data_IF_629006319845
#
_entry.id   IF_629006319845
#
_cell.length_a   1.000
_cell.length_b   1.000
_cell.length_c   1.000
_cell.angle_alpha   90.00
_cell.angle_beta   90.00
_cell.angle_gamma   90.00
#
_symmetry.space_group_name_H-M   'P 1'
#
loop_
_entity.id
_entity.type
_entity.pdbx_description
1 polymer ?
#
# COMPACT_ATOMS: atom_id res chain seq x y z
N UNK A 1 -6.74 -26.72 -7.61
CA UNK A 1 -6.97 -25.90 -7.87
C UNK A 1 -6.66 -25.65 -9.41
N UNK A 2 -7.42 -25.83 -10.86
CA UNK A 2 -7.02 -25.72 -11.92
C UNK A 2 -6.84 -24.55 -12.54
N UNK A 3 -7.88 -23.91 -12.64
CA UNK A 3 -8.65 -22.58 -13.18
C UNK A 3 -8.06 -21.07 -12.40
N UNK A 4 -7.82 -20.43 -12.88
CA UNK A 4 -8.00 -18.83 -12.21
C UNK A 4 -9.08 -19.00 -11.16
N UNK A 5 -9.00 -18.34 -10.43
CA UNK A 5 -10.16 -17.88 -9.65
C UNK A 5 -10.63 -16.47 -10.28
N UNK A 6 -12.65 -16.53 -9.62
CA UNK A 6 -13.10 -15.23 -10.23
C UNK A 6 -12.63 -14.01 -9.46
N UNK A 7 -11.95 -13.84 -8.08
CA UNK A 7 -12.00 -13.06 -7.65
C UNK A 7 -10.36 -12.60 -7.74
N UNK A 8 -9.13 -13.68 -8.28
CA UNK A 8 -8.24 -12.81 -8.89
C UNK A 8 -8.60 -12.06 -10.02
N UNK A 9 -9.19 -12.20 -11.08
CA UNK A 9 -9.87 -12.18 -12.49
C UNK A 9 -10.08 -10.45 -12.06
N UNK A 10 -11.14 -10.38 -11.02
CA UNK A 10 -11.66 -9.11 -10.42
C UNK A 10 -10.67 -8.30 -10.03
N UNK A 11 -9.76 -8.66 -8.98
CA UNK A 11 -8.71 -8.34 -8.41
C UNK A 11 -7.97 -7.77 -9.41
N UNK A 12 -7.38 -8.28 -10.72
CA UNK A 12 -6.51 -7.44 -11.61
C UNK A 12 -7.12 -6.59 -12.28
N UNK A 13 -8.17 -6.53 -13.04
CA UNK A 13 -8.95 -6.17 -13.67
C UNK A 13 -9.35 -4.19 -12.77
N UNK A 14 -9.62 -4.38 -11.47
CA UNK A 14 -9.40 -2.95 -10.73
C UNK A 14 -8.25 -2.74 -10.34
N UNK A 15 -7.56 -3.39 -10.09
CA UNK A 15 -6.37 -2.79 -9.70
C UNK A 15 -5.51 -2.25 -11.58
N UNK A 16 -5.50 -2.49 -12.66
CA UNK A 16 -5.65 -2.50 -13.51
C UNK A 16 -6.37 -0.94 -13.91
N UNK A 17 -7.41 -1.26 -13.80
CA UNK A 17 -8.42 0.24 -13.90
C UNK A 17 -8.03 1.20 -13.05
N UNK A 18 -7.36 1.25 -11.80
CA UNK A 18 -7.06 2.40 -10.63
C UNK A 18 -6.11 2.80 -11.55
N UNK A 19 -4.48 2.27 -11.79
CA UNK A 19 -3.40 2.41 -12.85
C UNK A 19 -3.78 3.09 -14.09
N UNK A 20 -4.75 2.31 -14.66
CA UNK A 20 -4.90 3.00 -16.30
C UNK A 20 -5.13 4.56 -15.74
N UNK A 21 -6.14 4.81 -14.72
CA UNK A 21 -6.93 5.92 -14.56
C UNK A 21 -5.61 7.31 -14.67
N UNK A 22 -5.00 6.95 -13.81
CA UNK A 22 -3.18 7.52 -13.25
C UNK A 22 -3.11 7.90 -14.80
N UNK A 23 -2.21 6.66 -15.42
CA UNK A 23 -2.09 7.23 -17.18
C UNK A 23 -3.49 7.73 -18.25
N UNK A 24 -4.26 7.97 -17.88
CA UNK A 24 -5.24 8.61 -18.63
C UNK A 24 -4.71 10.12 -18.23
N UNK A 25 -4.97 10.29 -16.87
CA UNK A 25 -4.89 12.05 -16.19
C UNK A 25 -3.46 12.17 -16.96
N UNK A 26 -2.16 11.28 -16.84
CA UNK A 26 -0.78 11.65 -17.07
C UNK A 26 -0.41 11.92 -18.61
N UNK A 27 -1.23 11.40 -19.68
CA UNK A 27 -1.68 11.35 -21.12
C UNK A 27 -2.25 12.49 -21.37
N UNK A 28 -3.21 13.16 -20.43
CA UNK A 28 -4.48 13.74 -20.96
C UNK A 28 -5.24 13.85 -21.96
N UNK A 29 -5.42 12.23 -21.63
CA UNK A 29 -6.82 11.86 -22.33
C UNK A 29 -8.00 12.47 -22.32
N UNK A 30 -8.74 12.68 -23.06
CA UNK A 30 -10.39 13.30 -22.97
C UNK A 30 -11.03 12.93 -21.38
N UNK A 31 -11.59 13.81 -20.75
CA UNK A 31 -12.50 13.68 -19.33
C UNK A 31 -13.31 12.27 -19.85
N UNK A 32 -13.87 12.42 -20.76
CA UNK A 32 -15.06 11.29 -21.17
C UNK A 32 -14.59 9.99 -21.44
N UNK A 33 -13.08 9.37 -21.93
CA UNK A 33 -12.81 8.25 -21.99
C UNK A 33 -12.08 7.93 -20.27
N UNK A 34 -11.74 8.55 -18.87
CA UNK A 34 -11.79 9.20 -17.94
C UNK A 34 -13.04 8.72 -16.97
N UNK A 35 -14.34 9.06 -17.33
CA UNK A 35 -15.88 8.36 -17.11
C UNK A 35 -15.94 7.34 -17.53
N UNK A 36 -15.52 6.71 -18.41
CA UNK A 36 -15.54 5.36 -19.05
C UNK A 36 -14.58 4.67 -17.93
N UNK A 37 -13.88 4.67 -17.95
CA UNK A 37 -12.50 3.55 -17.22
C UNK A 37 -13.34 3.63 -15.53
N UNK A 38 -13.85 4.83 -15.18
CA UNK A 38 -14.15 4.52 -13.72
C UNK A 38 -15.54 3.94 -14.04
N UNK A 39 -16.29 4.20 -14.78
CA UNK A 39 -17.79 3.44 -14.91
C UNK A 39 -17.38 1.83 -15.19
N UNK A 40 -16.38 1.39 -16.00
CA UNK A 40 -16.17 -0.07 -16.12
C UNK A 40 -15.65 -0.54 -14.88
N UNK A 41 -14.58 0.29 -13.66
CA UNK A 41 -14.26 -0.10 -12.18
C UNK A 41 -15.93 -0.30 -11.61
N UNK A 42 -16.56 0.82 -11.45
CA UNK A 42 -17.89 0.77 -10.69
C UNK A 42 -18.70 -0.70 -11.22
N UNK A 43 -18.67 -1.05 -12.66
CA UNK A 43 -19.71 -1.92 -13.38
C UNK A 43 -18.54 -3.29 -12.77
N UNK A 44 -17.45 -3.47 -12.50
CA UNK A 44 -16.87 -4.62 -12.24
C UNK A 44 -16.45 -4.74 -10.84
N UNK A 45 -16.63 -3.95 -10.15
CA UNK A 45 -17.65 -3.77 -8.60
C UNK A 45 -18.60 -4.48 -8.58
N UNK A 46 -19.82 -3.72 -9.52
CA UNK A 46 -21.35 -4.71 -9.45
C UNK A 46 -21.33 -6.19 -9.49
N UNK A 47 -20.17 -6.61 -10.72
CA UNK A 47 -20.24 -7.84 -11.41
C UNK A 47 -19.64 -8.80 -10.23
N UNK A 48 -18.59 -8.34 -9.10
CA UNK A 48 -18.23 -8.79 -8.00
C UNK A 48 -19.21 -9.21 -6.88
N UNK A 49 -20.30 -8.34 -6.58
CA UNK A 49 -21.07 -8.25 -5.77
C UNK A 49 -22.15 -9.43 -6.49
N UNK A 50 -22.86 -9.08 -7.52
CA UNK A 50 -23.70 -9.89 -7.49
C UNK A 50 -23.50 -11.58 -8.83
N UNK A 51 -22.60 -11.58 -9.51
CA UNK A 51 -22.26 -12.78 -10.46
C UNK A 51 -21.85 -13.98 -9.57
N UNK A 52 -21.32 -13.68 -8.57
CA UNK A 52 -21.75 -14.88 -7.49
C UNK A 52 -21.96 -14.24 -5.92
N UNK A 53 -23.48 -14.07 -5.52
CA UNK A 53 -23.83 -13.19 -4.38
C UNK A 53 -23.39 -13.90 -3.42
N UNK A 54 -23.41 -15.26 -2.86
CA UNK A 54 -23.40 -16.00 -1.94
C UNK A 54 -22.02 -16.11 -1.87
N UNK A 55 -21.21 -15.87 -2.33
CA UNK A 55 -18.97 -16.00 -2.32
C UNK A 55 -18.82 -14.72 -1.43
N UNK A 56 -17.76 -15.12 -0.94
CA UNK A 56 -17.14 -13.86 -0.09
C UNK A 56 -18.39 -13.12 0.45
N UNK A 57 -19.34 -13.07 1.14
CA UNK A 57 -20.10 -12.19 1.89
C UNK A 57 -19.60 -11.25 2.90
N UNK A 58 -18.88 -12.09 3.73
CA UNK A 58 -17.70 -11.15 4.95
C UNK A 58 -17.32 -9.37 3.90
N UNK A 59 -16.70 -9.97 3.02
CA UNK A 59 -16.18 -9.14 2.10
C UNK A 59 -16.94 -8.02 1.76
N UNK A 60 -18.22 -8.41 0.96
CA UNK A 60 -19.02 -7.43 0.85
C UNK A 60 -20.03 -6.53 1.48
N UNK A 61 -20.21 -7.39 2.69
CA UNK A 61 -20.84 -6.45 3.85
C UNK A 61 -20.03 -5.69 4.34
N UNK A 62 -18.85 -5.69 4.81
CA UNK A 62 -17.97 -5.35 5.62
C UNK A 62 -17.41 -3.73 5.04
N UNK A 63 -17.67 -3.97 3.26
CA UNK A 63 -16.95 -2.96 2.11
C UNK A 63 -17.99 -2.04 2.18
N UNK A 64 -19.75 -2.81 2.27
CA UNK A 64 -20.59 -1.76 2.36
C UNK A 64 -20.40 -1.12 3.53
N UNK A 65 -20.53 -1.05 4.73
CA UNK A 65 -20.12 -0.57 5.87
C UNK A 65 -18.93 0.71 6.04
N UNK A 66 -18.10 0.28 5.16
CA UNK A 66 -17.02 0.97 4.86
C UNK A 66 -17.50 2.03 3.82
N UNK A 67 -18.31 1.87 3.19
CA UNK A 67 -18.76 2.65 1.92
C UNK A 67 -19.51 4.08 2.81
N UNK A 68 -20.37 3.34 3.30
CA UNK A 68 -21.72 3.96 4.21
C UNK A 68 -21.08 5.21 5.26
N UNK A 69 -20.16 4.44 5.85
CA UNK A 69 -19.10 5.33 6.95
C UNK A 69 -18.72 6.58 5.90
N UNK A 70 -18.14 5.98 4.99
CA UNK A 70 -17.64 6.91 4.26
C UNK A 70 -18.06 8.23 3.64
N UNK A 71 -19.16 7.59 3.14
CA UNK A 71 -20.49 9.00 2.81
C UNK A 71 -21.02 9.78 3.69
N UNK A 72 -21.06 9.21 4.67
CA UNK A 72 -21.72 10.08 5.94
C UNK A 72 -20.91 10.72 6.87
N UNK A 73 -19.33 11.17 6.50
CA UNK A 73 -18.86 11.69 7.02
C UNK A 73 -17.44 12.78 5.91
N UNK A 74 -17.60 14.26 6.45
CA UNK A 74 -16.71 15.38 5.51
C UNK A 74 -15.21 14.54 6.03
N UNK A 75 -14.34 15.33 4.98
CA UNK A 75 -12.89 14.93 5.50
C UNK A 75 -12.92 15.93 6.49
N UNK A 76 -12.07 15.98 7.36
CA UNK A 76 -11.84 16.85 8.55
C UNK A 76 -10.00 16.92 8.79
N UNK A 77 -9.37 15.61 8.34
CA UNK A 77 -8.56 15.42 9.23
C UNK A 77 -7.26 16.37 8.31
N UNK A 78 -6.46 16.93 8.83
CA UNK A 78 -5.55 17.86 8.27
C UNK A 78 -4.42 17.47 6.62
N UNK A 79 -4.37 16.33 6.97
CA UNK A 79 -3.02 15.49 5.54
C UNK A 79 -4.02 14.93 5.23
N UNK A 80 -5.08 14.56 5.24
CA UNK A 80 -6.36 13.83 4.40
C UNK A 80 -6.82 14.86 3.40
N UNK A 81 -7.40 16.11 3.84
CA UNK A 81 -7.69 17.13 2.91
C UNK A 81 -6.45 18.37 2.31
N UNK A 82 -5.53 18.56 2.93
CA UNK A 82 -4.43 19.17 2.52
C UNK A 82 -3.52 18.89 1.65
N UNK A 83 -3.49 17.51 1.99
CA UNK A 83 -2.20 16.88 0.95
C UNK A 83 -3.34 16.12 0.00
N UNK A 84 -3.87 14.92 0.22
CA UNK A 84 -4.49 14.16 -0.28
C UNK A 84 -5.87 14.86 -1.38
N UNK A 85 -6.81 14.78 -0.40
CA UNK A 85 -7.97 15.65 -1.40
C UNK A 85 -7.28 17.00 -2.06
N UNK A 86 -6.49 17.73 -1.31
CA UNK A 86 -6.09 18.72 -2.11
C UNK A 86 -5.69 18.42 -3.44
N UNK A 87 -4.87 17.52 -3.74
CA UNK A 87 -4.02 17.36 -4.90
C UNK A 87 -5.15 16.56 -5.71
N UNK A 88 -6.53 16.07 -5.03
CA UNK A 88 -7.29 15.71 -6.25
C UNK A 88 -8.22 16.68 -6.50
N UNK A 89 -8.57 17.58 -5.44
CA UNK A 89 -9.21 18.97 -6.11
C UNK A 89 -8.44 19.75 -7.22
N UNK A 90 -7.05 19.54 -7.31
CA UNK A 90 -6.11 20.21 -8.73
C UNK A 90 -6.36 19.96 -9.90
N UNK A 91 -5.90 18.23 -9.92
CA UNK A 91 -6.12 17.45 -11.02
C UNK A 91 -7.60 17.16 -11.54
N UNK A 92 -8.88 17.34 -10.89
CA UNK A 92 -9.98 17.51 -11.10
C UNK A 92 -10.28 18.69 -11.89
N UNK A 93 -9.59 19.92 -11.62
CA UNK A 93 -9.74 21.50 -11.94
C UNK A 93 -8.83 21.80 -12.98
N UNK A 94 -7.51 21.23 -13.00
CA UNK A 94 -6.44 21.28 -14.21
C UNK A 94 -6.30 20.33 -15.15
N UNK A 95 -7.45 19.02 -14.95
CA UNK A 95 -7.37 18.25 -16.08
C UNK A 95 -6.36 16.67 -16.15
N UNK A 96 -5.16 17.10 -15.11
CA UNK A 96 -3.98 16.36 -15.25
C UNK A 96 -3.15 15.99 -14.02
N UNK A 97 -2.54 14.80 -13.73
CA UNK A 97 -1.60 14.61 -12.48
C UNK A 97 -0.60 15.40 -12.02
N UNK A 98 0.03 16.36 -13.55
CA UNK A 98 0.87 17.56 -13.26
C UNK A 98 0.51 18.60 -12.89
N UNK A 99 -0.25 18.47 -12.30
CA UNK A 99 -1.07 20.34 -11.82
C UNK A 99 -0.31 20.89 -10.66
N UNK A 100 0.52 19.70 -10.29
CA UNK A 100 1.85 20.30 -9.17
C UNK A 100 2.89 21.52 -9.61
N UNK A 101 2.95 21.24 -11.20
CA UNK A 101 4.06 21.60 -11.87
C UNK A 101 4.52 23.20 -11.50
N UNK A 102 3.41 23.94 -10.85
CA UNK A 102 3.59 25.36 -10.19
C UNK A 102 4.29 25.10 -9.44
N UNK A 103 4.21 24.04 -8.32
CA UNK A 103 4.78 24.26 -6.91
C UNK A 103 4.17 25.07 -6.27
N UNK A 104 3.20 24.70 -5.89
CA UNK A 104 2.09 26.03 -5.14
C UNK A 104 1.48 25.23 -4.33
N UNK A 105 1.59 25.64 -2.80
CA UNK A 105 1.23 25.42 -1.78
C UNK A 105 2.56 24.29 -1.14
N UNK A 106 3.61 24.43 -0.87
CA UNK A 106 4.46 23.51 -0.72
C UNK A 106 4.19 22.78 0.55
N UNK A 107 3.61 23.28 1.44
CA UNK A 107 3.02 22.63 2.59
C UNK A 107 2.12 21.32 2.26
N UNK A 108 1.62 21.10 0.72
CA UNK A 108 1.03 19.80 0.55
C UNK A 108 1.85 18.75 -0.26
N UNK A 109 2.88 18.70 0.53
CA UNK A 109 4.13 17.48 -0.77
C UNK A 109 3.57 17.27 -2.05
N UNK A 110 4.30 18.55 -2.55
CA UNK A 110 4.08 18.48 -4.44
C UNK A 110 4.56 17.31 -4.67
N UNK A 111 5.78 16.74 -4.38
CA UNK A 111 6.47 15.74 -4.64
C UNK A 111 5.45 14.64 -4.45
N UNK A 112 5.33 13.66 -3.61
CA UNK A 112 4.37 12.97 -3.57
C UNK A 112 3.48 12.17 -4.68
N UNK A 113 3.39 10.76 -5.16
CA UNK A 113 3.19 10.81 -6.17
C UNK A 113 1.32 10.69 -6.24
N UNK A 114 0.63 10.89 -7.39
CA UNK A 114 -0.56 11.14 -7.23
C UNK A 114 -1.61 9.84 -7.44
N UNK A 115 -1.44 8.93 -7.22
CA UNK A 115 -2.75 7.78 -8.01
C UNK A 115 -3.85 8.24 -7.09
N UNK A 116 -3.85 7.75 -6.12
CA UNK A 116 -5.54 8.16 -5.25
C UNK A 116 -5.67 9.48 -5.19
N UNK A 117 -5.00 10.43 -5.85
CA UNK A 117 -5.60 11.76 -5.69
C UNK A 117 -6.24 11.73 -7.53
N UNK A 118 -5.89 10.88 -8.37
CA UNK A 118 -5.80 11.22 -9.87
C UNK A 118 -7.23 9.86 -9.49
N UNK A 119 -7.48 8.86 -9.07
CA UNK A 119 -8.28 7.82 -9.07
C UNK A 119 -9.94 8.75 -7.83
N UNK A 120 -9.21 9.90 -6.96
CA UNK A 120 -10.10 10.54 -6.21
C UNK A 120 -10.60 11.63 -7.14
N UNK A 121 -10.01 12.54 -8.40
CA UNK A 121 -10.39 13.49 -9.06
C UNK A 121 -11.22 12.94 -10.33
N UNK A 122 -11.37 11.50 -11.07
CA UNK A 122 -11.93 10.76 -11.29
C UNK A 122 -13.14 10.41 -11.10
N UNK A 123 -13.18 10.26 -9.88
CA UNK A 123 -14.69 10.32 -9.60
C UNK A 123 -15.39 11.66 -9.28
N UNK A 124 -14.75 12.58 -8.98
CA UNK A 124 -15.24 14.07 -9.48
C UNK A 124 -15.52 14.20 -10.56
N UNK A 125 -15.00 13.81 -11.62
CA UNK A 125 -15.18 14.16 -13.08
C UNK A 125 -16.27 13.12 -13.68
N UNK A 126 -16.41 12.24 -12.96
CA UNK A 126 -17.83 11.25 -13.27
C UNK A 126 -19.21 11.89 -12.70
N UNK A 127 -18.97 12.77 -11.36
CA UNK A 127 -20.22 13.34 -11.12
C UNK A 127 -20.84 14.66 -12.08
N UNK A 128 -19.57 15.32 -12.41
CA UNK A 128 -19.53 16.34 -13.46
C UNK A 128 -19.11 17.96 -11.95
N UNK A 129 -19.16 17.41 -10.83
CA UNK A 129 -18.89 18.50 -9.99
C UNK A 129 -17.93 18.08 -8.70
N UNK A 130 -17.27 19.04 -7.69
CA UNK A 130 -16.19 18.58 -6.59
C UNK A 130 -17.27 19.04 -5.77
N UNK A 131 -16.68 17.59 -4.53
CA UNK A 131 -17.56 17.94 -3.43
C UNK A 131 -16.48 17.28 -2.42
N UNK A 132 -16.71 17.63 -1.09
CA UNK A 132 -15.79 17.50 -0.36
C UNK A 132 -15.91 15.81 0.69
N UNK A 133 -17.09 15.22 -0.03
CA UNK A 133 -17.47 13.83 0.78
C UNK A 133 -17.32 12.90 -0.32
N UNK A 134 -17.74 13.06 -1.86
CA UNK A 134 -18.20 11.80 -2.89
C UNK A 134 -16.17 11.96 -3.26
N UNK A 135 -15.59 12.46 -3.80
CA UNK A 135 -14.37 12.02 -4.15
C UNK A 135 -13.63 11.18 -2.80
N UNK A 136 -13.57 11.37 -1.70
CA UNK A 136 -13.11 10.64 -0.67
C UNK A 136 -13.27 8.86 -0.57
N UNK A 137 -14.48 8.56 -1.42
CA UNK A 137 -14.97 7.66 -1.40
C UNK A 137 -13.82 6.79 -1.91
N UNK A 138 -13.48 7.33 -3.33
CA UNK A 138 -12.29 6.37 -4.49
C UNK A 138 -11.14 6.07 -2.93
N UNK A 139 -10.76 6.72 -1.98
CA UNK A 139 -9.62 6.25 -1.09
C UNK A 139 -10.23 4.83 -0.94
N UNK A 140 -11.11 4.37 -0.41
CA UNK A 140 -11.92 3.48 0.65
C UNK A 140 -12.60 2.44 -0.83
N UNK A 141 -12.75 2.77 -1.65
CA UNK A 141 -12.72 1.95 -3.39
C UNK A 141 -11.11 1.42 -3.64
N UNK A 142 -10.27 1.76 -3.32
CA UNK A 142 -8.85 1.36 -3.72
C UNK A 142 -8.12 0.23 -2.81
N UNK A 143 -9.10 0.10 -1.34
CA UNK A 143 -8.53 -1.32 -0.54
C UNK A 143 -9.41 -2.39 -1.62
N UNK A 144 -10.75 -2.17 -2.50
CA UNK A 144 -10.96 -3.46 -3.14
C UNK A 144 -10.45 -4.12 -3.54
N UNK A 145 -9.20 -4.03 -4.71
CA UNK A 145 -8.54 -5.14 -5.24
C UNK A 145 -7.70 -5.53 -3.83
N UNK A 146 -6.81 -5.48 -3.47
CA UNK A 146 -5.69 -6.54 -2.36
C UNK A 146 -6.89 -7.46 -1.75
N UNK A 147 -8.41 -6.88 -1.06
CA UNK A 147 -8.96 -7.42 0.26
C UNK A 147 -9.68 -8.83 -0.89
N UNK A 148 -10.10 -8.38 -2.27
CA UNK A 148 -10.73 -9.37 -3.17
C UNK A 148 -9.55 -10.45 -3.44
N UNK A 149 -8.23 -10.39 -3.51
CA UNK A 149 -7.54 -10.94 -4.25
C UNK A 149 -6.91 -11.77 -2.98
N UNK A 150 -6.43 -11.79 -2.14
CA UNK A 150 -6.45 -12.28 -0.51
C UNK A 150 -7.08 -13.19 -0.53
N UNK A 151 -8.59 -13.42 -1.04
CA UNK A 151 -9.39 -14.45 -0.64
C UNK A 151 -9.41 -15.98 -0.88
N UNK A 152 -9.15 -15.90 -2.26
CA UNK A 152 -8.90 -17.36 -2.27
C UNK A 152 -7.79 -17.94 -1.13
N UNK A 153 -7.16 -17.20 -0.82
CA UNK A 153 -5.75 -17.80 0.07
C UNK A 153 -6.53 -18.16 1.60
N UNK A 154 -7.11 -17.37 1.98
CA UNK A 154 -7.61 -17.50 3.36
C UNK A 154 -9.15 -17.29 3.35
N UNK A 155 -9.90 -18.67 3.44
CA UNK A 155 -11.21 -18.79 2.65
C UNK A 155 -12.10 -18.63 4.88
N UNK A 156 -13.36 -18.38 4.59
CA UNK A 156 -14.25 -18.87 5.70
C UNK A 156 -13.63 -18.05 6.59
N UNK A 157 -13.47 -18.34 8.03
CA UNK A 157 -13.28 -17.88 9.47
C UNK A 157 -12.18 -17.39 9.24
N UNK A 158 -11.14 -17.55 8.57
CA UNK A 158 -9.70 -17.39 8.42
C UNK A 158 -9.67 -16.00 7.64
N UNK A 159 -10.67 -15.48 6.96
CA UNK A 159 -11.00 -14.41 6.07
C UNK A 159 -11.42 -13.38 6.62
N UNK A 160 -12.65 -13.71 7.74
CA UNK A 160 -13.15 -13.20 8.04
C UNK A 160 -12.15 -12.78 9.62
N UNK A 161 -11.41 -13.23 10.45
CA UNK A 161 -10.27 -12.83 10.98
C UNK A 161 -9.51 -12.00 10.60
N UNK A 162 -9.00 -12.09 9.30
CA UNK A 162 -8.12 -10.99 8.23
C UNK A 162 -8.90 -9.76 8.26
N UNK A 163 -10.22 -9.69 7.77
CA UNK A 163 -11.02 -8.67 7.62
C UNK A 163 -10.92 -7.63 8.98
N UNK A 164 -11.35 -8.68 10.34
CA UNK A 164 -10.58 -7.80 11.61
C UNK A 164 -9.85 -7.52 12.03
N UNK A 165 -8.73 -8.33 11.54
CA UNK A 165 -6.82 -7.69 11.47
C UNK A 165 -7.07 -6.00 10.70
N UNK A 166 -8.11 -6.00 9.53
CA UNK A 166 -8.04 -4.71 8.73
C UNK A 166 -8.32 -3.87 9.33
N UNK A 167 -9.56 -4.26 9.75
CA UNK A 167 -10.48 -2.92 10.80
C UNK A 167 -9.77 -2.97 12.14
N UNK A 168 -8.98 -3.38 12.93
CA UNK A 168 -8.20 -3.14 13.98
C UNK A 168 -6.84 -2.81 14.04
N UNK A 169 -6.27 -2.43 12.96
CA UNK A 169 -4.98 -2.06 12.48
C UNK A 169 -5.23 -0.47 11.87
N UNK A 170 -6.05 -1.08 10.76
CA UNK A 170 -6.31 0.38 9.85
C UNK A 170 -7.54 1.31 10.54
N UNK A 171 -8.19 0.72 11.02
CA UNK A 171 -9.52 1.50 11.65
C UNK A 171 -9.57 2.58 10.91
N UNK A 172 -9.98 3.96 11.22
CA UNK A 172 -10.34 4.66 10.47
C UNK A 172 -9.81 5.48 9.01
N UNK A 173 -8.51 4.69 8.63
CA UNK A 173 -8.17 5.37 8.21
C UNK A 173 -8.70 4.10 6.63
N UNK A 174 -9.73 3.36 6.74
CA UNK A 174 -10.01 3.11 5.60
C UNK A 174 -11.62 3.83 5.08
N UNK A 175 -11.58 4.82 5.18
CA UNK A 175 -13.23 5.54 5.11
C UNK A 175 -12.96 7.33 5.55
N UNK A 176 -11.18 7.36 5.68
CA UNK A 176 -10.92 9.11 6.37
C UNK A 176 -10.04 9.35 5.29
N UNK A 177 -10.20 8.99 4.02
CA UNK A 177 -9.29 10.10 2.98
C UNK A 177 -7.61 10.00 3.08
N UNK A 178 -7.04 8.90 4.24
CA UNK A 178 -5.97 8.91 4.23
C UNK A 178 -4.97 7.56 3.24
N UNK A 179 -3.87 7.81 3.36
CA UNK A 179 -3.47 7.11 2.35
C UNK A 179 -2.56 6.02 3.07
N UNK A 180 -2.14 6.14 4.13
CA UNK A 180 -1.48 4.93 5.25
C UNK A 180 -2.10 3.44 5.90
N UNK A 181 -3.16 4.01 5.89
CA UNK A 181 -3.91 2.40 5.51
C UNK A 181 -3.55 1.84 4.40
N UNK A 182 -3.98 2.31 3.23
CA UNK A 182 -3.91 1.44 1.89
C UNK A 182 -2.13 1.39 1.88
N UNK A 183 -1.35 2.17 1.57
CA UNK A 183 -0.43 2.03 1.51
C UNK A 183 0.25 0.37 2.66
N UNK A 184 -0.44 0.43 4.07
CA UNK A 184 -0.08 -0.53 4.77
C UNK A 184 -1.15 -1.91 3.74
N UNK A 185 -2.31 -2.29 3.23
CA UNK A 185 -2.55 -2.96 2.95
C UNK A 185 -1.99 -3.93 1.70
N UNK A 186 -1.19 -2.55 1.03
CA UNK A 186 -0.89 -2.84 -0.13
C UNK A 186 1.09 -3.28 -0.38
N UNK A 187 1.26 -3.19 1.00
CA UNK A 187 2.68 -3.45 1.49
C UNK A 187 2.61 -4.94 1.98
N UNK A 188 1.56 -5.56 2.44
CA UNK A 188 1.04 -6.62 3.12
C UNK A 188 1.21 -7.60 2.01
N UNK A 189 0.04 -7.35 1.20
CA UNK A 189 -0.58 -8.20 0.19
C UNK A 189 0.67 -8.01 -0.82
N UNK A 190 1.45 -6.95 -1.43
CA UNK A 190 3.09 -7.38 -2.08
C UNK A 190 3.87 -8.18 -1.36
N UNK A 191 4.08 -8.36 -0.13
CA UNK A 191 4.91 -8.93 0.52
C UNK A 191 4.80 -10.36 0.76
N UNK A 192 3.37 -10.66 0.42
CA UNK A 192 2.77 -11.50 -0.04
C UNK A 192 2.75 -12.65 -1.37
N UNK A 193 3.13 -11.74 -2.15
CA UNK A 193 3.18 -12.33 -3.41
C UNK A 193 4.35 -12.54 -3.90
N UNK A 194 5.45 -11.45 -3.18
CA UNK A 194 6.81 -11.48 -3.17
C UNK A 194 7.51 -13.16 -2.30
N UNK A 195 6.46 -13.49 -1.28
CA UNK A 195 6.87 -14.88 -0.54
C UNK A 195 6.62 -15.62 -1.45
N UNK A 196 5.02 -15.75 -2.49
CA UNK A 196 4.60 -16.84 -2.93
C UNK A 196 5.60 -17.16 -4.16
N UNK A 197 5.84 -15.83 -4.97
CA UNK A 197 6.94 -15.95 -6.32
C UNK A 197 8.14 -16.60 -5.57
N UNK A 198 9.24 -16.57 -4.65
CA UNK A 198 10.53 -16.66 -4.37
C UNK A 198 10.44 -17.62 -3.39
N UNK A 199 9.81 -17.31 -2.22
CA UNK A 199 10.02 -17.90 -1.24
C UNK A 199 9.47 -19.76 -0.93
N UNK A 200 7.78 -18.86 -1.16
CA UNK A 200 7.09 -20.57 -1.32
C UNK A 200 8.10 -21.56 -2.39
N UNK A 201 7.48 -23.17 -2.23
CA UNK A 201 8.18 -24.35 -2.69
C UNK A 201 7.36 -24.77 -4.24
N UNK A 202 6.10 -23.96 -3.87
CA UNK A 202 4.52 -24.53 -4.89
C UNK A 202 5.11 -23.58 -6.49
N UNK A 203 5.31 -24.15 -7.24
CA UNK A 203 5.86 -23.23 -8.63
C UNK A 203 4.21 -23.27 -9.22
N UNK A 204 2.79 -23.62 -8.33
CA UNK A 204 1.59 -23.26 -9.16
C UNK A 204 1.83 -21.50 -9.93
N UNK A 205 1.63 -21.13 -8.72
CA UNK A 205 1.74 -19.21 -8.93
C UNK A 205 3.00 -19.04 -9.88
N UNK A 206 3.74 -19.52 -10.10
CA UNK A 206 4.78 -18.82 -10.23
C UNK A 206 5.15 -18.89 -12.13
N UNK A 207 3.88 -20.07 -12.56
CA UNK A 207 3.61 -20.55 -13.87
C UNK A 207 3.02 -19.68 -14.82
N UNK A 208 1.89 -19.00 -13.79
CA UNK A 208 0.97 -18.40 -14.57
C UNK A 208 1.13 -16.42 -14.69
N UNK A 209 1.16 -16.11 -15.39
CA UNK A 209 1.56 -14.99 -16.02
C UNK A 209 0.26 -13.73 -15.46
N UNK A 210 -0.85 -14.24 -14.75
CA UNK A 210 -1.67 -13.58 -14.14
C UNK A 210 -1.43 -13.12 -12.68
N UNK A 211 -0.95 -13.75 -12.40
CA UNK A 211 0.02 -13.42 -10.59
C UNK A 211 1.10 -12.64 -11.00
N UNK A 212 1.75 -12.55 -12.31
CA UNK A 212 2.66 -11.58 -12.50
C UNK A 212 2.31 -10.06 -12.86
N UNK A 213 1.08 -10.19 -13.22
CA UNK A 213 0.48 -9.05 -14.04
C UNK A 213 -0.13 -8.45 -12.62
N UNK A 214 -0.58 -9.38 -11.93
CA UNK A 214 -1.30 -8.26 -10.53
C UNK A 214 -0.39 -8.17 -9.72
N UNK A 215 0.91 -8.47 -9.24
CA UNK A 215 1.83 -8.37 -8.79
C UNK A 215 2.02 -6.81 -9.02
N UNK A 216 2.82 -7.12 -10.24
CA UNK A 216 3.40 -5.24 -11.09
C UNK A 216 2.02 -4.51 -11.07
N UNK A 217 0.65 -4.75 -11.06
CA UNK A 217 -0.23 -3.35 -10.29
C UNK A 217 -0.24 -3.56 -9.09
N UNK A 218 -0.23 -4.54 -8.40
CA UNK A 218 0.14 -3.97 -6.54
C UNK A 218 1.37 -3.16 -6.63
N UNK A 219 2.43 -3.55 -6.68
CA UNK A 219 3.81 -2.77 -6.66
C UNK A 219 3.68 -1.78 -7.26
N UNK A 220 3.28 -1.45 -8.90
CA UNK A 220 3.03 -0.30 -9.09
C UNK A 220 2.40 0.67 -8.34
N UNK A 221 1.34 0.36 -7.85
CA UNK A 221 0.29 1.13 -6.68
C UNK A 221 0.98 1.61 -5.45
N UNK A 222 1.94 0.29 -4.73
CA UNK A 222 2.04 0.71 -3.54
C UNK A 222 3.54 1.54 -3.80
N UNK A 223 3.98 2.04 -4.77
CA UNK A 223 4.97 3.21 -5.11
C UNK A 223 4.52 4.45 -5.28
N UNK A 224 3.07 4.26 -5.77
CA UNK A 224 2.29 5.57 -6.43
C UNK A 224 1.49 6.04 -5.29
N UNK A 225 1.41 5.38 -3.68
CA UNK A 225 0.22 5.20 -3.25
C UNK A 225 1.30 6.59 -1.68
N UNK A 226 2.73 6.36 -1.82
CA UNK A 226 3.64 7.28 -0.79
C UNK A 226 4.65 7.06 -1.45
N UNK A 227 5.87 8.08 -1.15
CA UNK A 227 7.13 7.83 -1.32
C UNK A 227 7.04 6.48 -0.34
N UNK A 228 6.94 6.54 0.55
CA UNK A 228 7.44 5.21 1.69
C UNK A 228 6.80 4.00 1.20
N UNK A 229 6.20 3.82 0.08
CA UNK A 229 5.89 2.69 -1.05
C UNK A 229 6.90 2.15 -1.28
N UNK A 230 7.98 3.01 -2.45
CA UNK A 230 9.29 2.82 -2.98
C UNK A 230 10.01 1.76 -1.85
N UNK A 231 10.28 2.78 -0.78
CA UNK A 231 10.99 1.90 0.35
C UNK A 231 10.62 0.66 0.67
N UNK A 232 9.36 0.69 0.74
CA UNK A 232 9.08 -1.02 0.98
C UNK A 232 9.28 -1.84 0.28
N UNK A 233 9.04 -1.53 -0.95
CA UNK A 233 9.12 -2.04 -2.62
C UNK A 233 10.30 -3.10 -2.15
N UNK A 234 11.56 -1.77 -2.32
CA UNK A 234 12.92 -2.22 -2.34
C UNK A 234 13.20 -2.99 -1.03
N UNK A 235 12.44 -3.13 0.01
CA UNK A 235 13.01 -3.67 1.18
C UNK A 235 12.89 -5.27 1.09
N UNK A 236 11.28 -5.42 -0.13
CA UNK A 236 11.00 -6.92 -0.36
C UNK A 236 11.64 -7.37 -1.45
N UNK A 237 12.86 -6.75 -2.30
CA UNK A 237 13.33 -7.05 -3.08
C UNK A 237 14.65 -7.36 -2.61
N UNK A 238 15.33 -6.62 -2.01
CA UNK A 238 16.57 -7.12 -1.00
C UNK A 238 16.57 -7.91 -0.04
N UNK A 239 15.16 -8.21 0.94
CA UNK A 239 14.63 -9.89 1.30
C UNK A 239 14.97 -10.57 0.10
N UNK A 240 14.02 -10.94 -0.53
CA UNK A 240 14.23 -12.35 -1.86
C UNK A 240 15.46 -12.10 -1.95
N UNK A 241 15.87 -11.08 -3.12
CA UNK A 241 17.53 -11.10 -2.87
C UNK A 241 18.33 -12.06 -1.97
N UNK A 242 18.82 -11.45 -0.12
CA UNK A 242 19.42 -12.50 0.25
C UNK A 242 19.30 -13.27 0.75
N UNK A 243 17.89 -13.62 1.02
CA UNK A 243 17.43 -14.92 0.99
C UNK A 243 17.85 -15.66 -0.45
N UNK A 244 17.80 -15.32 -1.75
CA UNK A 244 18.07 -16.27 -2.84
C UNK A 244 19.67 -16.95 -3.01
N UNK A 245 20.37 -15.21 -2.50
CA UNK A 245 21.73 -15.66 -2.96
C UNK A 245 22.45 -16.41 -1.63
N UNK A 246 22.07 -16.24 -0.52
CA UNK A 246 22.36 -17.45 0.61
C UNK A 246 21.88 -18.94 0.47
N UNK A 247 20.61 -19.16 -0.57
CA UNK A 247 20.50 -20.50 -0.91
C UNK A 247 21.17 -20.83 -2.22
N UNK A 248 21.92 -20.18 -2.60
CA UNK A 248 22.80 -20.24 -4.22
C UNK A 248 21.78 -20.29 -4.70
N UNK A 249 20.28 -19.96 -5.11
CA UNK A 249 19.53 -20.18 -6.18
C UNK A 249 18.94 -18.44 -7.00
N UNK A 250 19.30 -17.89 -6.67
CA UNK A 250 19.61 -16.64 -7.24
C UNK A 250 19.23 -16.20 -8.65
N UNK A 251 20.02 -17.01 -9.52
CA UNK A 251 20.13 -17.62 -11.28
C UNK A 251 19.03 -17.96 -11.94
N UNK A 252 17.63 -19.00 -10.68
CA UNK A 252 17.00 -19.51 -11.25
C UNK A 252 15.81 -18.20 -11.40
N UNK A 253 16.20 -17.47 -10.62
CA UNK A 253 14.80 -16.43 -10.57
C UNK A 253 15.17 -14.77 -11.17
N UNK A 254 16.52 -14.54 -11.51
CA UNK A 254 16.79 -13.22 -11.92
C UNK A 254 15.59 -12.56 -13.17
N UNK A 255 15.08 -13.75 -13.76
CA UNK A 255 14.09 -13.19 -14.93
C UNK A 255 13.04 -12.31 -14.33
N UNK A 256 12.74 -13.15 -13.29
CA UNK A 256 11.38 -13.16 -12.46
C UNK A 256 11.10 -11.75 -12.34
N UNK A 257 12.89 -11.58 -11.31
CA UNK A 257 13.10 -10.13 -10.42
C UNK A 257 13.02 -9.34 -11.23
N UNK A 258 13.91 -9.24 -12.74
CA UNK A 258 13.88 -8.16 -13.51
C UNK A 258 12.39 -7.66 -14.17
N UNK A 259 11.84 -9.15 -14.41
CA UNK A 259 10.37 -8.40 -14.91
C UNK A 259 9.06 -7.39 -14.05
N UNK A 260 9.89 -8.14 -12.31
CA UNK A 260 8.78 -7.38 -11.48
C UNK A 260 9.49 -6.57 -11.30
N UNK A 261 11.01 -5.75 -11.64
CA UNK A 261 11.14 -4.25 -11.43
C UNK A 261 10.66 -3.48 -11.94
N UNK A 262 9.86 -3.89 -13.34
CA UNK A 262 8.98 -2.79 -14.36
C UNK A 262 8.11 -1.87 -13.49
N UNK A 263 7.86 -2.62 -12.23
CA UNK A 263 6.49 -1.58 -11.45
C UNK A 263 7.33 -0.60 -10.78
N UNK A 264 8.67 -0.46 -10.75
CA UNK A 264 9.33 0.90 -10.75
C UNK A 264 9.06 1.60 -11.46
N UNK A 265 9.18 1.62 -12.57
CA UNK A 265 9.06 2.44 -13.86
C UNK A 265 7.94 3.93 -13.57
N UNK A 266 6.33 3.60 -12.99
CA UNK A 266 5.51 4.67 -12.96
C UNK A 266 6.71 6.21 -12.13
N UNK A 267 6.69 5.23 -10.69
CA UNK A 267 7.68 6.42 -10.01
C UNK A 267 8.77 6.94 -10.15
N UNK A 268 9.50 6.20 -10.89
CA UNK A 268 11.18 6.81 -11.78
C UNK A 268 10.60 7.66 -12.41
N UNK A 269 9.50 7.92 -13.04
CA UNK A 269 8.83 8.42 -14.41
C UNK A 269 8.21 10.43 -13.37
N UNK A 270 7.27 9.40 -12.64
CA UNK A 270 6.91 10.88 -11.61
C UNK A 270 7.62 11.42 -10.79
N UNK A 271 9.49 10.59 -10.49
CA UNK A 271 10.58 11.76 -9.70
C UNK A 271 10.95 12.40 -10.76
N UNK A 272 11.59 12.00 -11.77
CA UNK A 272 12.05 12.27 -12.98
C UNK A 272 10.91 13.82 -13.07
N UNK A 273 9.41 13.64 -13.58
CA UNK A 273 9.29 15.16 -13.50
C UNK A 273 9.48 16.03 -12.42
N UNK A 274 8.90 15.35 -11.27
CA UNK A 274 9.27 16.35 -9.84
C UNK A 274 10.96 16.98 -9.95
N UNK A 275 11.60 16.31 -10.28
CA UNK A 275 13.41 16.68 -10.49
C UNK A 275 13.21 17.93 -11.49
N UNK A 276 12.67 17.75 -12.67
CA UNK A 276 12.69 18.52 -13.68
C UNK A 276 12.23 19.91 -13.58
N UNK A 277 11.00 20.03 -12.92
CA UNK A 277 10.33 21.09 -12.02
C UNK A 277 10.35 21.87 -11.36
N UNK A 278 11.69 21.17 -10.69
CA UNK A 278 12.03 22.14 -9.34
C UNK A 278 11.52 22.02 -8.37
N UNK A 279 10.12 20.79 -8.30
CA UNK A 279 9.29 20.37 -7.28
C UNK A 279 10.20 20.27 -6.36
N UNK A 280 10.13 20.77 -5.20
CA UNK A 280 11.48 20.45 -4.24
C UNK A 280 11.11 19.00 -3.15
N UNK A 281 12.17 18.86 -3.33
CA UNK A 281 12.39 17.02 -2.78
C UNK A 281 11.67 17.39 -1.16
N UNK A 282 11.20 16.02 -0.73
CA UNK A 282 10.61 15.98 0.42
C UNK A 282 11.51 17.01 1.51
N UNK A 283 10.65 17.82 2.30
CA UNK A 283 10.94 17.99 3.34
C UNK A 283 11.90 17.44 4.20
N UNK A 284 12.28 15.89 4.30
CA UNK A 284 12.75 15.06 4.96
C UNK A 284 14.17 14.71 4.74
N UNK A 285 14.60 14.84 3.31
CA UNK A 285 15.78 14.92 2.78
C UNK A 285 15.82 16.11 2.15
N UNK A 286 17.19 16.61 3.28
CA UNK A 286 18.00 18.33 2.86
C UNK A 286 18.83 17.97 3.16
N UNK A 287 19.71 19.06 2.60
CA UNK A 287 21.09 19.31 2.56
C UNK A 287 22.22 18.64 3.77
N UNK A 288 21.07 19.34 5.03
CA UNK A 288 21.24 19.08 6.18
C UNK A 288 21.15 17.46 6.97
N UNK A 289 20.49 16.98 5.93
CA UNK A 289 20.02 15.20 6.54
C UNK A 289 21.12 14.51 7.44
N UNK A 290 22.78 14.34 6.46
CA UNK A 290 24.08 13.55 6.86
C UNK A 290 24.13 14.43 8.21
N UNK A 291 24.52 15.86 8.33
CA UNK A 291 24.37 16.42 9.73
C UNK A 291 23.43 16.28 10.51
N UNK A 292 21.92 16.42 10.85
CA UNK A 292 21.12 15.85 11.44
C UNK A 292 21.65 14.28 11.99
N UNK A 293 21.64 13.69 10.77
CA UNK A 293 22.24 12.26 11.35
C UNK A 293 23.11 12.32 12.59
N UNK A 294 24.34 12.52 11.97
CA UNK A 294 25.85 12.70 12.56
C UNK A 294 25.15 13.11 14.17
N UNK A 295 24.93 14.36 14.34
CA UNK A 295 24.78 14.73 15.33
C UNK A 295 24.06 14.25 16.55
N UNK A 296 22.77 12.99 16.43
CA UNK A 296 22.22 12.17 17.13
C UNK A 296 22.43 10.72 16.88
N UNK A 297 23.47 10.74 16.33
CA UNK A 297 23.66 8.75 16.03
C UNK A 297 24.41 8.36 17.47
N UNK A 298 25.33 9.18 17.96
CA UNK A 298 25.47 8.90 19.35
C UNK A 298 24.84 9.69 20.36
N UNK A 299 23.72 9.77 20.94
CA UNK A 299 22.38 9.72 21.65
C UNK A 299 21.90 8.79 21.72
N UNK A 300 22.31 7.74 22.52
CA UNK A 300 21.17 6.82 22.98
C UNK A 300 19.94 7.15 23.14
N UNK A 301 19.56 8.65 24.05
CA UNK A 301 18.33 8.68 24.44
C UNK A 301 17.38 8.76 22.66
N UNK A 302 17.57 9.29 21.95
CA UNK A 302 17.11 9.07 20.45
C UNK A 302 16.53 7.74 20.07
N UNK A 303 17.65 6.45 20.28
CA UNK A 303 17.26 5.41 20.34
C UNK A 303 15.66 5.01 21.09
N UNK A 304 16.05 5.27 22.47
CA UNK A 304 14.94 5.11 23.13
C UNK A 304 13.57 5.58 23.05
N UNK A 305 14.14 6.94 22.09
CA UNK A 305 12.51 7.25 22.10
C UNK A 305 11.90 7.06 20.50
N UNK A 306 12.56 6.53 19.92
CA UNK A 306 12.00 6.02 18.49
C UNK A 306 11.55 4.62 19.19
N UNK A 307 12.36 3.53 19.81
CA UNK A 307 11.93 2.59 20.13
C UNK A 307 10.29 2.66 20.83
N UNK A 308 10.69 3.26 21.82
CA UNK A 308 9.26 3.97 22.71
C UNK A 308 8.11 4.31 22.01
N UNK A 309 8.14 5.08 20.95
CA UNK A 309 6.83 5.18 19.64
C UNK A 309 6.51 3.97 18.85
N UNK A 310 7.98 3.31 18.39
CA UNK A 310 7.54 2.39 17.53
C UNK A 310 6.71 0.81 18.58
N UNK A 311 7.81 0.94 19.14
CA UNK A 311 7.29 -0.88 19.35
C UNK A 311 6.21 -0.89 21.00
N UNK A 312 6.25 -0.09 21.66
CA UNK A 312 5.19 0.52 22.68
C UNK A 312 3.68 0.39 21.97
N UNK A 313 3.54 0.68 20.63
CA UNK A 313 2.47 1.13 20.19
C UNK A 313 1.20 -0.28 20.19
N UNK A 314 0.48 -0.25 21.00
CA UNK A 314 -0.30 -1.30 21.17
C UNK A 314 -0.78 -2.00 19.92
N UNK A 315 -1.08 -1.42 18.84
CA UNK A 315 -1.23 -2.46 17.30
C UNK A 315 -0.13 -3.24 17.15
N UNK A 316 1.04 -2.52 17.42
CA UNK A 316 2.10 -3.28 17.21
C UNK A 316 2.75 -4.64 18.18
N UNK A 317 2.33 -4.38 19.54
CA UNK A 317 2.42 -4.82 20.61
C UNK A 317 1.52 -6.65 20.26
N UNK A 318 0.46 -6.04 19.82
CA UNK A 318 -0.82 -6.91 19.78
C UNK A 318 -0.64 -7.84 18.40
N UNK A 319 0.07 -7.27 17.84
CA UNK A 319 0.67 -8.04 16.14
C UNK A 319 1.62 -8.88 16.60
N UNK A 320 2.57 -8.52 16.74
CA UNK A 320 3.97 -9.39 17.53
C UNK A 320 3.80 -10.04 18.16
N UNK A 321 2.17 -10.56 19.54
CA UNK A 321 2.17 -11.57 20.12
C UNK A 321 1.37 -12.37 19.35
N UNK A 322 0.77 -11.95 18.36
CA UNK A 322 -0.07 -12.79 17.55
C UNK A 322 0.50 -13.74 16.49
N UNK A 323 2.13 -12.74 16.49
CA UNK A 323 2.48 -13.45 15.00
C UNK A 323 3.75 -14.61 15.95
N UNK A 324 4.15 -14.38 17.29
CA UNK A 324 4.78 -14.94 17.92
C UNK A 324 4.20 -16.15 18.50
N UNK A 325 2.60 -16.22 18.70
CA UNK A 325 1.94 -17.58 18.91
C UNK A 325 1.39 -18.21 18.15
N UNK A 326 1.34 -18.04 16.82
CA UNK A 326 1.38 -18.29 15.29
C UNK A 326 2.31 -19.42 15.23
N UNK A 327 3.17 -18.93 15.20
CA UNK A 327 4.77 -19.23 14.78
C UNK A 327 5.22 -20.56 16.11
N UNK A 328 4.73 -20.14 17.39
CA UNK A 328 4.64 -21.15 18.37
C UNK A 328 4.00 -22.27 17.88
N UNK A 329 2.80 -22.32 17.20
CA UNK A 329 2.32 -23.46 17.38
C UNK A 329 2.33 -23.83 16.21
N UNK A 330 2.90 -23.15 14.72
CA UNK A 330 3.05 -23.92 13.49
C UNK A 330 4.69 -23.21 13.11
N UNK A 331 5.45 -23.62 12.85
CA UNK A 331 6.88 -23.83 13.05
C UNK A 331 7.72 -23.40 11.31
N UNK A 332 7.04 -22.55 10.68
CA UNK A 332 7.14 -22.47 9.16
C UNK A 332 8.23 -21.52 9.03
N UNK A 333 9.30 -21.93 9.28
CA UNK A 333 10.46 -20.94 9.54
C UNK A 333 11.23 -20.33 8.14
N UNK A 334 10.73 -20.81 7.09
CA UNK A 334 10.77 -20.17 5.39
C UNK A 334 10.20 -18.81 5.72
N UNK A 335 8.63 -19.18 5.90
CA UNK A 335 7.72 -17.63 6.09
C UNK A 335 8.08 -16.94 7.20
N UNK A 336 8.88 -17.20 8.30
CA UNK A 336 9.35 -16.98 9.77
C UNK A 336 10.53 -15.48 8.92
N UNK A 337 11.48 -16.11 8.68
CA UNK A 337 12.28 -15.78 8.38
C UNK A 337 12.31 -14.81 6.93
N UNK A 338 11.52 -15.18 6.16
CA UNK A 338 11.49 -13.80 5.17
C UNK A 338 10.52 -12.70 5.48
N UNK A 339 9.66 -12.53 6.60
CA UNK A 339 8.88 -11.35 6.95
C UNK A 339 9.88 -10.84 8.08
N UNK A 340 10.40 -11.56 8.65
CA UNK A 340 11.29 -10.74 9.97
C UNK A 340 12.01 -9.96 9.74
N UNK A 341 12.97 -10.61 8.18
CA UNK A 341 14.13 -9.65 7.52
C UNK A 341 13.68 -8.57 7.16
N UNK A 342 12.53 -8.68 6.46
CA UNK A 342 11.43 -7.73 6.06
C UNK A 342 11.23 -6.38 6.81
N UNK A 343 10.66 -7.05 7.83
CA UNK A 343 10.36 -6.26 9.12
C UNK A 343 11.37 -5.69 10.07
N UNK A 344 12.55 -6.25 10.23
CA UNK A 344 13.64 -5.39 10.56
C UNK A 344 14.46 -4.65 9.55
N UNK A 345 14.55 -4.85 8.61
CA UNK A 345 15.11 -4.00 7.34
C UNK A 345 14.05 -2.24 7.88
N UNK A 346 12.78 -2.94 7.26
CA UNK A 346 12.04 -1.25 7.28
C UNK A 346 12.56 -0.82 8.92
N UNK A 347 12.12 -1.33 10.28
CA UNK A 347 12.56 -1.16 11.56
C UNK A 347 13.92 -0.17 11.26
N UNK A 348 15.43 -0.64 10.74
CA UNK A 348 16.64 -0.19 10.25
C UNK A 348 16.51 1.50 9.48
N UNK A 349 15.59 0.97 8.67
CA UNK A 349 15.34 2.46 7.34
C UNK A 349 14.44 3.40 8.22
N UNK A 350 12.89 3.12 9.61
CA UNK A 350 12.65 4.19 10.41
C UNK A 350 13.48 4.65 10.93
N UNK A 351 14.17 4.18 12.02
CA UNK A 351 15.49 4.59 13.03
C UNK A 351 16.28 5.38 12.10
N UNK A 352 17.08 5.25 10.98
CA UNK A 352 17.71 6.55 9.82
C UNK A 352 16.85 7.71 9.24
N UNK A 353 15.54 7.17 9.23
CA UNK A 353 14.40 8.53 9.00
C UNK A 353 14.26 9.29 10.22
N UNK A 354 14.04 8.96 11.25
CA UNK A 354 14.10 9.86 12.28
C UNK A 354 14.90 10.35 12.77
N UNK A 355 15.92 9.81 12.93
CA UNK A 355 17.07 10.19 12.83
C UNK A 355 17.92 11.69 12.57
N UNK A 356 17.68 11.26 10.93
CA UNK A 356 17.95 12.22 9.41
C UNK A 356 16.83 13.28 9.83
N UNK A 357 16.22 13.41 10.54
CA UNK A 357 14.70 14.64 10.54
C UNK A 357 15.30 15.92 10.75
N UNK A 358 14.91 16.74 10.05
CA UNK A 358 15.49 18.23 10.33
C UNK A 358 14.50 19.08 11.11
N UNK A 359 13.29 17.87 11.72
CA UNK A 359 12.27 18.84 12.83
C UNK A 359 12.48 18.57 14.01
N UNK A 360 11.81 18.65 15.13
CA UNK A 360 12.00 18.90 16.24
C UNK A 360 11.43 17.38 16.46
N UNK A 361 13.02 16.53 16.76
CA UNK A 361 12.68 15.09 17.06
C UNK A 361 11.17 14.29 17.62
N UNK A 362 10.70 14.88 18.96
CA UNK A 362 9.60 14.57 19.33
C UNK A 362 8.56 15.14 19.05
N UNK A 363 8.18 15.88 18.07
CA UNK A 363 7.06 16.31 17.52
C UNK A 363 7.06 15.29 16.09
N UNK A 364 8.13 15.14 15.85
CA UNK A 364 7.85 14.19 14.49
C UNK A 364 7.23 12.69 14.94
N UNK A 365 7.75 12.20 15.94
CA UNK A 365 7.71 10.80 16.56
C UNK A 365 6.25 10.90 16.81
N UNK A 366 6.16 11.62 17.30
CA UNK A 366 4.28 11.99 18.38
C UNK A 366 3.61 12.23 16.91
N UNK A 367 3.66 12.30 16.10
CA UNK A 367 3.14 13.11 14.39
C UNK A 367 2.85 11.69 13.67
N UNK A 368 3.82 11.14 13.59
CA UNK A 368 3.85 10.24 12.32
C UNK A 368 4.18 8.49 12.89
N UNK A 369 5.02 8.42 14.38
CA UNK A 369 5.14 6.76 14.55
C UNK A 369 3.57 6.17 14.29
N UNK A 370 2.86 6.13 14.91
CA UNK A 370 1.74 5.96 14.97
C UNK A 370 0.43 5.15 13.62
N UNK A 371 1.73 5.92 12.79
CA UNK A 371 0.94 6.49 11.00
C UNK A 371 1.56 4.93 10.60
N UNK A 372 2.91 5.19 10.59
CA UNK A 372 4.22 4.05 10.04
C UNK A 372 4.14 2.88 10.53
N UNK A 373 3.38 2.67 12.06
CA UNK A 373 3.49 1.58 12.72
C UNK A 373 2.52 0.14 12.34
N UNK A 374 1.17 1.00 11.29
CA UNK A 374 0.55 0.65 10.82
C UNK A 374 0.64 -0.67 9.91
N UNK A 375 2.06 -0.30 8.65
CA UNK A 375 2.80 -1.23 7.93
C UNK A 375 3.25 -1.94 8.58
N UNK A 376 3.42 -1.96 10.02
CA UNK A 376 4.54 -2.91 10.47
C UNK A 376 3.80 -4.16 11.32
N UNK A 377 1.99 -3.75 12.23
CA UNK A 377 1.76 -4.57 12.60
C UNK A 377 0.25 -5.03 11.83
N UNK A 378 0.55 -4.71 10.43
CA UNK A 378 -0.65 -5.34 9.76
C UNK A 378 0.03 -6.28 8.58
N UNK A 379 1.66 -6.27 8.98
CA UNK A 379 2.33 -7.15 8.41
C UNK A 379 2.39 -8.23 9.34
N UNK A 380 2.76 -8.38 9.91
CA UNK A 380 2.87 -9.34 11.63
C UNK A 380 1.85 -9.91 11.83
N UNK A 381 0.24 -9.24 11.84
CA UNK A 381 -0.96 -9.82 11.95
C UNK A 381 -1.40 -10.86 10.70
N UNK A 382 -1.33 -9.74 9.32
CA UNK A 382 -1.01 -10.41 8.33
C UNK A 382 -0.30 -12.38 8.10
N UNK A 383 0.82 -11.79 8.09
CA UNK A 383 1.53 -13.22 8.16
C UNK A 383 1.50 -14.19 9.47
N UNK A 384 1.13 -13.68 10.51
CA UNK A 384 0.53 -14.70 11.88
C UNK A 384 -0.67 -15.51 11.33
N UNK A 385 -1.60 -15.11 10.48
CA UNK A 385 -3.09 -15.32 10.30
C UNK A 385 -2.44 -16.45 9.01
N UNK A 386 -1.94 -16.08 8.42
CA UNK A 386 -1.67 -16.67 7.18
C UNK A 386 -0.82 -17.89 7.45
N UNK A 387 0.35 -18.18 8.52
CA UNK A 387 1.20 -18.79 8.87
C UNK A 387 0.00 -20.60 9.68
N UNK A 388 -0.87 -19.84 10.51
CA UNK A 388 -2.03 -20.93 10.85
C UNK A 388 -2.86 -21.21 9.89
N UNK A 389 -3.02 -21.25 8.85
CA UNK A 389 -4.09 -21.44 7.41
C UNK A 389 -3.94 -22.27 7.76
N UNK A 390 -4.59 -23.53 7.82
CA UNK A 390 -4.47 -25.26 7.69
C UNK A 390 -4.45 -25.56 6.17
N UNK A 391 -4.84 -24.56 5.29
CA UNK A 391 -4.53 -24.91 3.58
C UNK A 391 -3.38 -24.65 3.32
N UNK A 392 -2.88 -25.82 3.70
CA UNK A 392 -1.16 -26.09 3.11
C UNK A 392 -1.99 -26.81 1.48
N UNK A 393 -1.98 -25.95 0.53
CA UNK A 393 -2.60 -26.11 -0.81
C UNK A 393 -2.05 -27.15 -1.02
N UNK A 394 -2.06 -28.13 -1.00
CA UNK A 394 -2.14 -29.89 -1.65
C UNK A 394 -2.05 -29.52 -3.25
#
# INVERSE_FOLDING_TARGET
MTSISFHEKIALILSFLILNNYLFLSLSFPQLLIKINFLIFLLTVLIFYFKNFLENPFLKIFFLFIIFISLGTPVFEWDARSIWLFHAKRIFFDGSIFSVSDNYAKFSQNDLPNLIPAFSASLGFLLGYWNEVFPKLSFSLAFLPPLIFIYPFLKNTNYLIFLSIIFFIIGKYLFSGWADGLLAVYFGISAFLMYIFFIERFDFYRRKTFFYLTAICFFSSLTLIKNEGVVLLLILFVTVFLIKIYKGELKKYILNIALLLLAFLPIVMWKFFCFSKGIAYSHFINTNTLFNLLSRITDLKNYGQISYFLFLNEKFLISLVFLSVSFWLNRNMQLFRFIFIAIIMYIIVLFFVYLSTPYDFYWQLNSTAARVSKTLSFSLAFFGLYNLNNYRIR
#
